data_IF_940820695876
#
_entry.id   IF_940820695876
#
_cell.length_a   1.000
_cell.length_b   1.000
_cell.length_c   1.000
_cell.angle_alpha   90.00
_cell.angle_beta   90.00
_cell.angle_gamma   90.00
#
_symmetry.space_group_name_H-M   'P 1'
#
loop_
_entity.id
_entity.type
_entity.pdbx_description
1 polymer ?
#
# COMPACT_ATOMS: atom_id res chain seq x y z
N UNK A 1 -7.56 -4.69 10.17
CA UNK A 1 -5.96 -4.92 9.62
C UNK A 1 -6.14 -3.34 9.13
N UNK A 2 -4.37 -2.72 8.91
CA UNK A 2 -4.34 -1.25 8.14
C UNK A 2 -4.97 -1.52 6.35
N UNK A 3 -5.94 -0.29 6.53
CA UNK A 3 -6.34 -0.47 5.13
C UNK A 3 -5.70 1.05 4.80
N UNK A 4 -5.32 0.92 3.40
CA UNK A 4 -4.65 2.18 2.71
C UNK A 4 -6.15 3.45 2.66
N UNK A 5 -6.40 4.25 3.58
CA UNK A 5 -7.07 5.10 2.93
C UNK A 5 -6.72 6.65 2.16
N UNK A 6 -5.84 6.86 1.76
CA UNK A 6 -5.12 8.19 1.21
C UNK A 6 -3.71 7.81 1.27
N UNK A 7 -3.42 8.56 0.19
CA UNK A 7 -1.79 8.66 -0.23
C UNK A 7 -1.73 10.12 -1.25
N UNK A 8 -0.46 10.29 -0.23
CA UNK A 8 0.57 11.65 -1.41
C UNK A 8 1.61 11.46 -2.05
N UNK A 9 1.68 11.82 -3.09
CA UNK A 9 3.32 11.95 -3.75
C UNK A 9 3.76 13.05 -3.92
N UNK A 10 5.47 13.62 -3.21
CA UNK A 10 6.30 13.96 -3.40
C UNK A 10 7.47 13.77 -4.27
N UNK A 11 8.25 14.88 -4.68
CA UNK A 11 9.39 14.54 -5.40
C UNK A 11 10.49 15.23 -5.83
N UNK A 12 11.87 14.95 -5.63
CA UNK A 12 12.88 15.81 -5.78
C UNK A 12 13.76 14.98 -6.83
N UNK A 13 14.05 16.19 -7.76
CA UNK A 13 14.89 15.62 -8.78
C UNK A 13 16.27 15.68 -8.92
N UNK A 14 16.70 16.60 -7.66
CA UNK A 14 18.13 16.37 -7.40
C UNK A 14 18.79 15.58 -7.08
N UNK A 15 17.80 14.94 -6.19
CA UNK A 15 18.42 13.79 -5.11
C UNK A 15 17.74 12.51 -6.11
N UNK A 16 16.91 13.11 -6.49
CA UNK A 16 16.38 11.55 -7.88
C UNK A 16 15.34 10.45 -6.54
N UNK A 17 14.79 10.94 -5.73
CA UNK A 17 13.79 10.35 -5.00
C UNK A 17 12.46 11.50 -4.15
N UNK A 18 11.27 10.02 -4.83
CA UNK A 18 9.90 10.26 -4.84
C UNK A 18 9.57 9.85 -3.36
N UNK A 19 8.64 10.74 -2.64
CA UNK A 19 8.36 10.18 -1.16
C UNK A 19 6.65 10.05 -1.64
N UNK A 20 6.72 8.75 -1.09
CA UNK A 20 4.95 8.52 -0.74
C UNK A 20 4.54 8.48 0.97
N UNK A 21 3.58 8.94 0.72
CA UNK A 21 3.27 9.37 2.21
C UNK A 21 1.77 9.04 2.20
N UNK A 22 1.37 8.34 3.07
CA UNK A 22 0.51 6.64 3.46
C UNK A 22 -0.38 7.06 4.45
N UNK A 23 -1.80 6.92 4.43
CA UNK A 23 -2.78 6.65 5.66
C UNK A 23 -3.34 5.97 5.76
N UNK A 24 -3.33 4.98 7.14
CA UNK A 24 -4.31 3.63 7.31
C UNK A 24 -5.38 4.10 7.81
N UNK A 25 -6.39 3.46 8.06
CA UNK A 25 -7.42 3.34 8.94
C UNK A 25 -7.78 1.51 9.05
N UNK A 26 -8.11 1.71 10.16
CA UNK A 26 -8.51 -0.01 10.63
C UNK A 26 -9.84 -0.24 10.16
N UNK A 27 -9.55 -1.48 8.99
CA UNK A 27 -10.65 -2.19 8.67
C UNK A 27 -11.91 -2.02 9.18
N UNK A 28 -11.77 -2.35 10.89
CA UNK A 28 -12.58 -2.62 11.84
C UNK A 28 -13.54 -1.34 12.37
N UNK A 29 -12.64 -0.23 12.02
CA UNK A 29 -12.79 0.53 12.68
C UNK A 29 -14.36 1.35 12.82
N UNK A 30 -15.12 0.86 11.97
CA UNK A 30 -16.51 1.36 11.60
C UNK A 30 -17.45 0.64 12.29
N UNK A 31 -17.47 -0.71 12.40
CA UNK A 31 -17.34 -1.89 13.68
C UNK A 31 -18.23 -2.00 14.54
N UNK A 32 -19.39 -1.24 15.13
CA UNK A 32 -19.99 -1.31 16.45
C UNK A 32 -19.29 -2.33 17.40
N UNK A 33 -19.12 -1.44 18.34
CA UNK A 33 -18.46 -1.76 19.84
C UNK A 33 -16.79 -3.08 19.51
N UNK A 34 -16.15 -3.07 17.91
CA UNK A 34 -14.98 -3.68 17.73
C UNK A 34 -14.35 -2.49 18.30
N UNK A 35 -13.18 -2.49 18.96
CA UNK A 35 -11.25 -1.97 19.36
C UNK A 35 -11.15 -1.38 18.20
N UNK A 36 -11.12 -0.12 17.74
CA UNK A 36 -10.14 0.48 16.59
C UNK A 36 -8.97 1.03 17.26
N UNK A 37 -7.67 0.33 16.01
CA UNK A 37 -6.67 0.02 16.60
C UNK A 37 -5.98 1.34 15.83
N UNK A 38 -5.56 2.17 16.17
CA UNK A 38 -4.58 3.22 15.49
C UNK A 38 -3.38 2.77 14.51
N UNK A 39 -3.31 3.21 13.06
CA UNK A 39 -2.04 2.51 12.70
C UNK A 39 -1.27 3.90 12.34
N UNK A 40 -0.18 4.46 12.72
CA UNK A 40 0.82 5.16 12.18
C UNK A 40 0.92 5.58 10.75
N UNK A 41 0.73 7.16 10.19
CA UNK A 41 0.91 7.54 8.96
C UNK A 41 2.62 7.26 8.44
N UNK A 42 2.48 6.58 7.25
CA UNK A 42 3.42 6.49 6.93
C UNK A 42 4.21 7.24 5.88
N UNK A 43 5.64 7.74 5.72
CA UNK A 43 6.37 8.45 4.76
C UNK A 43 7.43 7.39 4.43
N UNK A 44 7.65 7.16 2.83
CA UNK A 44 8.50 5.91 2.52
C UNK A 44 9.87 6.76 1.28
N UNK A 45 10.63 6.75 1.98
CA UNK A 45 11.44 7.74 0.89
C UNK A 45 12.10 6.69 -0.06
N UNK A 46 11.85 6.55 -1.77
CA UNK A 46 12.04 5.43 -2.56
C UNK A 46 12.87 6.66 -3.85
N UNK A 47 14.19 6.32 -3.83
CA UNK A 47 14.92 6.03 -5.17
C UNK A 47 14.08 6.24 -6.44
N UNK A 48 14.47 6.43 -7.37
CA UNK A 48 13.64 6.65 -8.82
C UNK A 48 13.66 5.59 -8.95
N UNK A 49 14.63 4.75 -9.20
CA UNK A 49 14.49 2.83 -9.50
C UNK A 49 13.72 2.27 -8.97
N UNK A 50 13.85 2.38 -7.41
CA UNK A 50 12.79 2.02 -6.35
C UNK A 50 11.15 2.08 -6.68
N UNK A 51 11.08 3.31 -6.92
CA UNK A 51 9.42 3.99 -7.45
C UNK A 51 9.18 2.94 -8.82
N UNK A 52 9.95 2.85 -9.78
CA UNK A 52 10.09 2.17 -10.92
C UNK A 52 9.51 0.88 -10.62
N UNK A 53 10.28 0.33 -10.36
CA UNK A 53 10.38 -1.35 -9.51
C UNK A 53 8.72 -1.36 -8.70
N UNK A 54 8.12 -0.55 -7.79
CA UNK A 54 7.47 -0.55 -7.18
C UNK A 54 5.95 -0.29 -8.26
N UNK A 55 5.73 0.35 -9.11
CA UNK A 55 4.99 0.48 -10.15
C UNK A 55 4.90 -1.06 -10.65
N UNK A 56 5.86 -1.31 -11.16
CA UNK A 56 6.02 -2.21 -12.39
C UNK A 56 4.79 -3.49 -11.10
N UNK A 57 5.50 -3.74 -10.16
CA UNK A 57 4.84 -5.07 -9.08
C UNK A 57 3.85 -4.80 -9.03
N UNK A 58 3.28 -3.81 -8.44
CA UNK A 58 1.51 -3.26 -8.23
C UNK A 58 1.28 -3.38 -9.48
N UNK A 59 1.23 -2.61 -10.93
CA UNK A 59 0.86 -2.89 -12.06
C UNK A 59 0.82 -4.65 -12.59
N UNK A 60 1.54 -5.63 -12.05
CA UNK A 60 1.74 -7.09 -12.10
C UNK A 60 0.54 -7.64 -11.78
N UNK A 61 0.45 -7.43 -9.97
CA UNK A 61 -0.13 -7.84 -8.68
C UNK A 61 -1.60 -7.16 -9.32
N UNK A 62 -2.17 -6.14 -10.28
CA UNK A 62 -3.77 -6.38 -10.81
C UNK A 62 -3.73 -7.06 -11.88
N UNK A 63 -2.82 -6.66 -12.81
CA UNK A 63 -3.17 -7.67 -13.89
C UNK A 63 -3.38 -9.46 -13.38
N UNK A 64 -2.76 -9.67 -12.77
CA UNK A 64 -2.71 -11.12 -11.82
C UNK A 64 -4.59 -11.37 -11.20
N UNK A 65 -4.73 -9.86 -10.46
CA UNK A 65 -6.22 -10.33 -9.87
C UNK A 65 -7.00 -10.22 -11.29
N UNK A 66 -7.02 -9.11 -12.08
CA UNK A 66 -7.88 -9.29 -13.20
C UNK A 66 -7.59 -10.57 -13.98
N UNK A 67 -6.80 -11.65 -14.08
CA UNK A 67 -6.54 -12.71 -14.47
C UNK A 67 -6.91 -14.12 -13.63
N UNK A 68 -7.49 -13.58 -12.31
CA UNK A 68 -8.14 -14.63 -11.29
C UNK A 68 -7.22 -15.80 -10.69
N UNK A 69 -5.42 -14.98 -10.94
CA UNK A 69 -4.51 -15.46 -10.57
C UNK A 69 -3.92 -14.93 -8.87
N UNK A 70 -4.56 -15.51 -7.85
CA UNK A 70 -4.16 -15.50 -6.57
C UNK A 70 -2.47 -15.71 -5.79
N UNK A 71 -1.94 -15.00 -5.27
CA UNK A 71 -0.92 -14.54 -4.74
C UNK A 71 -0.30 -16.19 -4.19
N UNK A 72 0.62 -16.96 -4.67
CA UNK A 72 0.45 -18.05 -4.05
C UNK A 72 0.90 -17.80 -2.64
N UNK A 73 1.50 -16.86 -1.98
CA UNK A 73 1.71 -16.62 -0.29
C UNK A 73 0.39 -16.67 0.34
N UNK A 74 -0.77 -16.02 -0.52
CA UNK A 74 -2.24 -16.14 -0.12
C UNK A 74 -2.96 -17.27 0.30
N UNK A 75 -3.06 -17.48 1.78
CA UNK A 75 -3.93 -18.47 2.10
C UNK A 75 -5.54 -18.72 2.68
N UNK A 76 -5.76 -18.88 2.23
CA UNK A 76 -7.66 -18.73 3.01
C UNK A 76 -7.20 -19.68 3.93
N UNK A 77 -7.29 -19.61 5.18
CA UNK A 77 -7.58 -20.47 6.33
C UNK A 77 -8.70 -20.72 6.32
N UNK A 78 -9.16 -22.12 6.62
CA UNK A 78 -10.91 -22.26 6.26
C UNK A 78 -11.27 -21.85 8.29
#
# INVERSE_FOLDING_TARGET
MPELTDFAISYCALTEHVLLHAKFTDTMASVPSWPSVQFPDQTICLSRRQAENLLHELKKAVDYIDAGIEHPSIKFID
#
